data_IF_540286481814
#
_entry.id   IF_540286481814
#
_cell.length_a   1.000
_cell.length_b   1.000
_cell.length_c   1.000
_cell.angle_alpha   90.00
_cell.angle_beta   90.00
_cell.angle_gamma   90.00
#
_symmetry.space_group_name_H-M   'P 1'
#
loop_
_entity.id
_entity.type
_entity.pdbx_description
1 polymer ?
#
# COMPACT_ATOMS: atom_id res chain seq x y z
N UNK A 1 -1.96 -0.23 -50.48
CA UNK A 1 -1.12 -0.92 -49.31
C UNK A 1 0.07 -0.14 -49.25
N UNK A 2 0.75 0.65 -48.16
CA UNK A 2 1.08 1.61 -48.17
C UNK A 2 2.35 0.72 -47.71
N UNK A 3 3.51 1.07 -48.81
CA UNK A 3 4.55 1.00 -48.59
C UNK A 3 5.60 1.99 -47.50
N UNK A 4 5.98 1.38 -46.37
CA UNK A 4 6.64 1.71 -45.47
C UNK A 4 8.02 2.44 -45.78
N UNK A 5 8.15 3.11 -46.07
CA UNK A 5 9.62 3.81 -46.39
C UNK A 5 10.59 2.53 -45.98
N UNK A 6 12.27 2.72 -46.44
CA UNK A 6 13.42 2.29 -45.69
C UNK A 6 13.45 2.94 -44.35
N UNK A 7 13.61 4.13 -44.65
CA UNK A 7 14.07 4.60 -43.45
C UNK A 7 13.35 4.50 -42.02
N UNK A 8 11.20 4.99 -42.33
CA UNK A 8 10.51 4.35 -41.38
C UNK A 8 10.87 2.92 -40.62
N UNK A 9 10.91 1.85 -41.36
CA UNK A 9 11.23 0.60 -41.40
C UNK A 9 12.53 0.07 -40.55
N UNK A 10 13.75 1.46 -40.54
CA UNK A 10 14.82 1.58 -39.90
C UNK A 10 14.60 1.72 -38.45
N UNK A 11 13.99 3.13 -38.31
CA UNK A 11 13.33 3.96 -37.26
C UNK A 11 12.46 2.62 -36.30
N UNK A 12 11.53 2.56 -37.18
CA UNK A 12 10.54 1.11 -35.90
C UNK A 12 11.45 0.08 -35.81
N UNK A 13 12.65 -0.25 -36.41
CA UNK A 13 13.57 -1.48 -35.77
C UNK A 13 14.36 -1.13 -34.52
N UNK A 14 15.02 0.55 -34.57
CA UNK A 14 15.70 0.92 -33.37
C UNK A 14 14.74 1.13 -32.26
N UNK A 15 13.59 1.46 -32.44
CA UNK A 15 12.47 1.71 -31.25
C UNK A 15 12.33 0.11 -30.20
N UNK A 16 11.97 -0.79 -31.39
CA UNK A 16 11.43 -2.29 -31.10
C UNK A 16 12.90 -2.43 -30.68
N UNK A 17 14.06 -2.65 -30.89
CA UNK A 17 15.53 -2.81 -30.29
C UNK A 17 15.58 -2.29 -28.40
N UNK A 18 15.24 -0.62 -28.76
CA UNK A 18 15.51 -0.15 -27.51
C UNK A 18 14.73 -0.90 -26.64
N UNK A 19 12.88 -1.09 -27.32
CA UNK A 19 12.41 -1.31 -25.88
C UNK A 19 12.25 -2.87 -25.23
N UNK A 20 13.12 -3.43 -26.31
CA UNK A 20 13.97 -4.90 -25.77
C UNK A 20 14.85 -5.13 -25.15
N UNK A 21 16.12 -3.71 -25.65
CA UNK A 21 17.58 -3.94 -24.18
C UNK A 21 16.19 -3.66 -23.30
N UNK A 22 15.86 -2.27 -22.77
CA UNK A 22 15.31 -1.94 -21.78
C UNK A 22 14.41 -2.79 -20.71
N UNK A 23 13.43 -3.97 -21.30
CA UNK A 23 12.99 -4.92 -21.18
C UNK A 23 13.88 -6.16 -19.83
N UNK A 24 15.00 -6.27 -21.01
CA UNK A 24 15.96 -7.51 -20.73
C UNK A 24 16.92 -6.74 -19.53
N UNK A 25 17.39 -5.67 -19.80
CA UNK A 25 17.74 -5.10 -18.46
C UNK A 25 16.68 -4.79 -17.37
N UNK A 26 15.43 -4.45 -17.00
CA UNK A 26 14.83 -4.53 -16.23
C UNK A 26 14.71 -6.13 -15.66
N UNK A 27 14.40 -7.14 -16.92
CA UNK A 27 14.62 -8.31 -15.72
C UNK A 27 16.14 -8.80 -15.29
N UNK A 28 16.98 -8.58 -15.78
CA UNK A 28 18.47 -8.38 -15.30
C UNK A 28 18.12 -8.22 -14.20
N UNK A 29 18.06 -6.99 -13.39
CA UNK A 29 18.19 -6.10 -12.52
C UNK A 29 17.13 -6.82 -11.29
N UNK A 30 15.87 -7.30 -11.92
CA UNK A 30 15.28 -7.92 -10.95
C UNK A 30 15.82 -9.66 -10.57
N UNK A 31 15.87 -10.50 -11.54
CA UNK A 31 16.44 -11.37 -11.55
C UNK A 31 17.92 -11.17 -10.39
N UNK A 32 19.22 -10.28 -10.90
CA UNK A 32 19.88 -10.40 -9.87
C UNK A 32 19.62 -9.91 -8.47
N UNK A 33 18.59 -9.27 -8.08
CA UNK A 33 18.06 -8.78 -6.94
C UNK A 33 17.74 -10.00 -6.40
N UNK A 34 16.70 -11.07 -6.94
CA UNK A 34 16.26 -12.10 -6.34
C UNK A 34 17.29 -12.58 -5.96
N UNK A 35 18.81 -13.05 -6.94
CA UNK A 35 20.00 -13.96 -6.68
C UNK A 35 20.60 -13.44 -5.23
N UNK A 36 21.04 -12.18 -5.00
CA UNK A 36 21.32 -11.61 -4.39
C UNK A 36 20.51 -11.50 -3.03
N UNK A 37 19.56 -11.62 -2.95
CA UNK A 37 18.76 -12.16 -1.61
C UNK A 37 18.55 -13.21 -1.22
N UNK A 38 18.72 -14.38 -2.33
CA UNK A 38 18.86 -15.62 -1.93
C UNK A 38 19.88 -15.79 -1.15
N UNK A 39 20.94 -15.28 -1.80
CA UNK A 39 22.69 -15.45 -1.47
C UNK A 39 22.71 -15.33 -0.30
N UNK A 40 22.39 -13.98 0.01
CA UNK A 40 22.24 -13.29 1.35
C UNK A 40 21.89 -14.18 2.44
N UNK A 41 20.74 -14.56 2.16
CA UNK A 41 19.74 -15.10 2.81
C UNK A 41 20.77 -16.82 3.61
N UNK A 42 20.94 -17.14 2.47
CA UNK A 42 21.72 -18.45 2.49
C UNK A 42 23.14 -18.52 2.74
N UNK A 43 23.68 -17.61 2.74
CA UNK A 43 25.12 -17.68 3.52
C UNK A 43 24.80 -16.56 4.99
N UNK A 44 24.17 -16.30 5.44
CA UNK A 44 23.73 -15.94 6.91
C UNK A 44 24.45 -14.40 6.94
N UNK A 45 24.17 -13.24 5.58
CA UNK A 45 24.60 -12.04 6.19
C UNK A 45 23.53 -11.48 6.04
N UNK A 46 22.48 -11.90 6.19
CA UNK A 46 21.27 -11.40 6.77
C UNK A 46 20.24 -12.46 7.26
N UNK A 47 19.92 -11.73 8.48
CA UNK A 47 18.80 -13.30 9.64
C UNK A 47 17.64 -13.52 8.31
N UNK A 48 18.15 -14.57 7.71
CA UNK A 48 16.72 -15.75 7.55
C UNK A 48 15.39 -15.79 8.53
N UNK A 49 15.82 -15.72 9.41
CA UNK A 49 14.18 -15.58 10.42
C UNK A 49 13.21 -14.24 10.29
N UNK A 50 14.43 -12.91 10.05
CA UNK A 50 13.82 -11.80 9.59
C UNK A 50 13.22 -11.75 8.52
N UNK A 51 14.16 -11.82 7.43
CA UNK A 51 14.14 -11.50 5.91
C UNK A 51 13.58 -12.63 5.22
N UNK A 52 13.77 -13.77 5.43
CA UNK A 52 13.28 -14.98 4.98
C UNK A 52 14.16 -14.94 3.57
N UNK A 53 13.58 -15.96 2.16
CA UNK A 53 14.49 -16.18 1.08
C UNK A 53 13.24 -16.14 0.32
N UNK A 54 13.69 -16.18 -1.16
CA UNK A 54 12.97 -15.58 -2.02
C UNK A 54 12.50 -17.36 -2.33
N UNK A 55 13.14 -18.60 -2.17
CA UNK A 55 12.68 -19.62 -1.73
C UNK A 55 12.15 -20.55 -1.17
N UNK A 56 12.62 -19.91 0.02
CA UNK A 56 11.24 -19.91 1.60
C UNK A 56 9.80 -19.59 1.21
N UNK A 57 9.91 -18.35 0.74
CA UNK A 57 8.45 -17.75 0.35
C UNK A 57 7.83 -18.43 -0.60
N UNK A 58 7.89 -18.79 -1.82
CA UNK A 58 7.81 -19.95 -2.55
C UNK A 58 7.10 -21.22 -2.01
N UNK A 59 8.20 -21.90 -1.28
CA UNK A 59 7.86 -23.22 -0.60
C UNK A 59 6.49 -22.89 0.98
N UNK A 60 6.70 -21.48 1.67
CA UNK A 60 5.55 -21.48 2.10
C UNK A 60 3.85 -21.13 1.28
N UNK A 61 3.70 -20.61 0.13
CA UNK A 61 2.91 -20.63 -0.68
C UNK A 61 2.17 -21.40 -0.92
N UNK A 62 3.18 -22.35 -1.99
CA UNK A 62 3.05 -23.74 -2.20
C UNK A 62 2.41 -24.46 -0.69
N UNK A 63 2.76 -24.45 0.08
CA UNK A 63 1.92 -25.66 1.24
C UNK A 63 0.82 -25.02 1.58
N UNK A 64 0.77 -23.26 1.97
CA UNK A 64 -0.61 -22.45 2.01
C UNK A 64 -1.57 -23.15 1.27
N UNK A 65 -1.27 -23.22 -0.39
CA UNK A 65 -2.38 -23.67 -1.46
C UNK A 65 -2.68 -25.16 -1.12
N UNK A 66 -1.98 -25.92 -0.91
CA UNK A 66 -2.16 -27.38 -0.76
C UNK A 66 -2.68 -27.45 0.70
N UNK A 67 -2.95 -26.98 1.27
CA UNK A 67 -3.75 -27.40 2.76
C UNK A 67 -4.82 -25.99 2.68
N UNK A 68 -4.83 -25.23 1.86
CA UNK A 68 -5.91 -24.47 1.43
C UNK A 68 -6.25 -23.18 2.63
N UNK A 69 -5.25 -23.26 3.44
CA UNK A 69 -4.72 -22.06 4.08
C UNK A 69 -4.93 -20.07 3.93
N UNK A 70 -4.71 -20.75 2.78
CA UNK A 70 -4.41 -19.35 1.76
C UNK A 70 -5.64 -18.47 1.33
N UNK A 71 -6.74 -19.91 1.85
CA UNK A 71 -7.97 -19.06 1.00
C UNK A 71 -8.75 -18.63 2.08
N UNK A 72 -8.72 -18.92 3.67
CA UNK A 72 -9.16 -18.10 4.83
C UNK A 72 -8.11 -16.73 5.34
N UNK A 73 -6.85 -17.33 5.14
CA UNK A 73 -5.88 -16.20 4.85
C UNK A 73 -6.56 -14.45 4.40
N UNK A 74 -6.09 -14.79 2.87
CA UNK A 74 -6.71 -13.82 1.81
C UNK A 74 -8.46 -12.83 2.48
N UNK A 75 -9.05 -14.04 2.81
CA UNK A 75 -10.64 -14.09 3.35
C UNK A 75 -10.53 -12.96 4.77
N UNK A 76 -9.65 -13.00 5.61
CA UNK A 76 -9.75 -12.75 6.64
C UNK A 76 -9.18 -11.26 6.38
N UNK A 77 -8.16 -11.04 5.64
CA UNK A 77 -7.28 -9.98 5.21
C UNK A 77 -8.51 -8.91 3.96
N UNK A 78 -9.43 -10.08 3.63
CA UNK A 78 -10.31 -8.79 2.51
C UNK A 78 -11.37 -8.46 3.49
N UNK A 79 -11.83 -9.30 4.55
CA UNK A 79 -12.84 -8.78 5.71
C UNK A 79 -12.21 -7.40 6.41
N UNK A 80 -11.38 -7.51 7.12
CA UNK A 80 -10.48 -6.33 8.07
C UNK A 80 -10.33 -5.20 7.16
N UNK A 81 -9.77 -5.68 5.68
CA UNK A 81 -9.64 -4.24 4.83
C UNK A 81 -10.79 -3.34 4.43
N UNK A 82 -12.22 -4.62 4.03
CA UNK A 82 -12.93 -3.85 3.50
C UNK A 82 -13.77 -3.01 5.21
N UNK A 83 -13.85 -4.08 5.92
CA UNK A 83 -14.37 -3.00 7.61
C UNK A 83 -13.35 -1.72 7.77
N UNK A 84 -12.37 -1.98 7.89
CA UNK A 84 -11.33 -0.94 7.91
C UNK A 84 -11.89 0.47 7.21
N UNK A 85 -12.15 0.02 5.51
CA UNK A 85 -12.00 0.90 4.43
C UNK A 85 -13.60 1.95 4.86
N UNK A 86 -14.91 0.72 5.08
CA UNK A 86 -16.19 1.44 5.18
C UNK A 86 -16.26 2.19 6.27
N UNK A 87 -15.26 1.72 7.52
CA UNK A 87 -15.75 2.68 9.06
C UNK A 87 -14.49 4.06 8.51
N UNK A 88 -13.49 4.01 8.17
CA UNK A 88 -12.71 5.52 7.17
C UNK A 88 -13.71 5.85 6.83
N UNK A 89 -14.34 5.52 5.86
CA UNK A 89 -15.03 6.28 4.43
C UNK A 89 -16.44 7.08 5.41
N UNK A 90 -17.09 6.18 6.27
CA UNK A 90 -18.16 6.77 7.14
C UNK A 90 -17.86 7.91 7.85
N UNK A 91 -17.08 7.95 8.66
CA UNK A 91 -15.98 8.48 10.03
C UNK A 91 -15.95 9.76 9.41
N UNK A 92 -14.99 9.43 8.47
CA UNK A 92 -14.31 10.62 7.75
C UNK A 92 -15.35 11.78 6.61
N UNK A 93 -16.27 11.05 6.07
CA UNK A 93 -17.14 11.70 5.49
C UNK A 93 -18.19 12.72 6.38
N UNK A 94 -18.79 12.24 7.40
CA UNK A 94 -19.26 12.20 8.74
C UNK A 94 -18.71 13.94 9.21
N UNK A 95 -17.53 13.48 9.55
CA UNK A 95 -16.44 14.49 10.68
C UNK A 95 -15.93 15.71 9.60
N UNK A 96 -15.55 15.25 8.64
CA UNK A 96 -15.12 16.62 7.40
C UNK A 96 -16.82 17.07 7.04
N UNK A 97 -18.33 16.79 7.15
CA UNK A 97 -19.33 17.65 6.71
C UNK A 97 -19.45 18.33 7.93
N UNK A 98 -19.23 17.76 9.27
CA UNK A 98 -19.06 18.74 10.14
C UNK A 98 -18.85 19.45 10.76
N UNK A 99 -17.21 19.31 10.46
CA UNK A 99 -16.31 20.26 10.03
C UNK A 99 -16.41 21.76 9.06
N UNK A 100 -17.39 21.37 7.90
CA UNK A 100 -17.63 22.01 7.11
C UNK A 100 -18.88 23.13 7.24
N UNK A 101 -19.78 22.15 8.10
CA UNK A 101 -20.94 22.84 8.44
C UNK A 101 -20.56 24.01 9.80
N UNK A 102 -19.50 24.37 10.22
CA UNK A 102 -19.07 24.64 11.59
C UNK A 102 -18.09 25.24 11.61
N UNK A 103 -17.53 26.32 11.03
CA UNK A 103 -16.50 27.36 10.74
C UNK A 103 -15.72 27.36 12.16
N UNK A 104 -16.23 27.51 13.02
CA UNK A 104 -15.89 27.61 14.99
C UNK A 104 -15.18 26.07 15.27
N UNK A 105 -15.97 25.05 14.67
CA UNK A 105 -15.65 23.53 14.82
C UNK A 105 -14.35 23.34 14.26
N UNK A 106 -14.09 24.00 12.78
CA UNK A 106 -13.47 23.48 12.38
C UNK A 106 -11.86 24.32 12.57
N UNK A 107 -12.34 26.11 12.92
CA UNK A 107 -10.72 26.21 13.60
C UNK A 107 -10.18 25.94 14.66
N UNK A 108 -10.89 24.91 15.72
CA UNK A 108 -10.49 23.83 16.84
C UNK A 108 -9.91 22.96 16.49
N UNK A 109 -10.67 22.68 15.52
CA UNK A 109 -10.05 20.51 15.69
C UNK A 109 -8.79 20.55 14.30
N UNK A 110 -8.49 21.91 13.38
CA UNK A 110 -7.86 21.61 12.62
C UNK A 110 -6.36 21.31 12.95
N UNK A 111 -5.93 22.07 14.19
CA UNK A 111 -4.69 21.90 14.59
C UNK A 111 -4.34 20.69 14.82
N UNK A 112 -4.93 20.11 16.04
CA UNK A 112 -5.64 18.84 16.05
C UNK A 112 -5.37 17.55 15.37
N UNK A 113 -6.06 17.42 14.02
CA UNK A 113 -6.31 16.96 12.61
C UNK A 113 -4.67 16.62 12.27
N UNK A 114 -3.96 18.03 12.02
CA UNK A 114 -2.87 18.17 11.54
C UNK A 114 -1.77 17.24 12.23
N UNK A 115 -2.02 17.29 13.77
CA UNK A 115 -0.68 16.77 14.18
C UNK A 115 -1.35 15.44 14.46
N UNK A 116 -2.41 14.54 14.49
CA UNK A 116 -2.77 13.29 14.45
C UNK A 116 -2.30 12.47 13.51
N UNK A 117 -2.39 13.54 12.46
CA UNK A 117 -2.39 12.85 11.08
C UNK A 117 -0.31 13.31 10.89
N UNK A 118 0.36 13.95 11.16
CA UNK A 118 1.75 13.44 11.55
C UNK A 118 2.46 12.43 12.37
N UNK A 119 1.18 11.58 13.10
CA UNK A 119 2.60 11.09 14.02
C UNK A 119 2.63 9.56 13.15
N UNK A 120 3.66 9.23 13.58
CA UNK A 120 4.72 7.77 13.16
C UNK A 120 3.54 7.00 12.83
N UNK A 121 2.64 6.35 12.39
CA UNK A 121 1.47 5.58 11.83
C UNK A 121 1.79 3.81 12.24
N UNK A 122 3.43 3.81 11.77
CA UNK A 122 4.25 2.81 11.93
C UNK A 122 4.26 2.31 13.20
N UNK A 123 4.37 3.15 14.05
CA UNK A 123 5.06 2.98 15.80
C UNK A 123 3.18 2.66 16.63
N UNK A 124 2.41 2.98 15.83
CA UNK A 124 0.80 2.78 16.65
C UNK A 124 1.00 1.19 16.17
N UNK A 125 1.32 0.46 15.17
CA UNK A 125 0.99 -0.87 15.30
C UNK A 125 1.11 -1.80 16.56
N UNK A 126 2.39 -1.77 16.62
CA UNK A 126 2.41 -2.74 17.84
C UNK A 126 2.09 -2.09 19.21
N UNK A 127 1.93 -0.72 19.26
CA UNK A 127 1.23 -0.30 20.56
C UNK A 127 -0.39 -1.03 20.79
N UNK A 128 -0.70 -1.07 19.60
CA UNK A 128 -2.33 -1.42 19.22
C UNK A 128 -2.18 -3.14 19.40
N UNK A 129 -1.05 -3.69 18.90
CA UNK A 129 -1.28 -5.30 19.58
C UNK A 129 -1.04 -5.44 20.52
N UNK A 130 0.23 -4.75 21.84
CA UNK A 130 -0.65 -5.01 22.94
C UNK A 130 -1.19 -4.63 23.64
N UNK A 131 -2.26 -3.41 23.43
CA UNK A 131 -3.68 -2.80 24.20
C UNK A 131 -4.52 -3.68 24.01
N UNK A 132 -4.91 -4.38 22.70
CA UNK A 132 -6.00 -4.92 22.08
C UNK A 132 -5.53 -6.46 21.58
N UNK A 133 -5.00 -6.79 21.73
CA UNK A 133 -4.06 -8.02 21.20
C UNK A 133 -3.77 -8.44 19.76
N UNK A 134 -3.42 -9.30 19.51
CA UNK A 134 -3.39 -9.87 17.87
C UNK A 134 -4.99 -10.04 17.44
N UNK A 135 -5.73 -9.91 17.16
CA UNK A 135 -7.06 -10.17 17.09
C UNK A 135 -7.22 -9.21 15.39
N UNK A 136 -8.25 -9.52 14.61
CA UNK A 136 -9.00 -8.83 13.42
C UNK A 136 -9.52 -7.89 13.69
N UNK A 137 -10.07 -7.20 15.19
CA UNK A 137 -10.43 -6.05 15.28
C UNK A 137 -9.00 -5.01 15.90
N UNK A 138 -7.92 -5.48 15.96
CA UNK A 138 -7.29 -4.61 16.21
C UNK A 138 -5.79 -4.17 14.84
N UNK A 139 -6.39 -4.94 13.61
CA UNK A 139 -6.00 -4.91 12.50
C UNK A 139 -6.76 -3.35 12.06
N UNK A 140 -8.41 -3.73 12.27
CA UNK A 140 -9.15 -2.98 11.93
C UNK A 140 -8.47 -1.31 12.40
N UNK A 141 -8.76 -2.08 13.44
CA UNK A 141 -8.56 -0.25 14.32
C UNK A 141 -7.38 0.50 13.52
N UNK A 142 -6.15 -0.27 13.66
CA UNK A 142 -4.68 -0.30 12.99
C UNK A 142 -4.81 0.33 11.60
N UNK A 143 -5.67 0.02 10.96
CA UNK A 143 -5.83 0.29 9.48
C UNK A 143 -6.84 1.76 9.64
N UNK A 144 -7.66 1.69 10.65
CA UNK A 144 -8.19 3.31 10.60
C UNK A 144 -7.27 4.13 11.08
N UNK A 145 -6.19 4.29 11.87
CA UNK A 145 -5.74 5.17 12.50
C UNK A 145 -4.99 5.55 11.58
N UNK A 146 -4.09 5.16 10.50
CA UNK A 146 -3.59 5.00 9.20
C UNK A 146 -4.04 6.18 8.56
N UNK A 147 -5.44 5.68 7.96
CA UNK A 147 -6.21 6.82 6.58
C UNK A 147 -7.27 7.38 7.46
N UNK A 148 -7.80 7.64 8.42
CA UNK A 148 -8.47 8.51 8.96
C UNK A 148 -8.63 9.96 8.93
N UNK A 149 -7.37 10.64 9.70
CA UNK A 149 -6.64 11.79 9.59
C UNK A 149 -6.69 12.24 8.80
N UNK A 150 -5.84 11.62 7.29
CA UNK A 150 -6.15 12.00 6.05
C UNK A 150 -6.82 12.46 5.35
N UNK A 151 -7.99 11.50 5.38
CA UNK A 151 -9.33 11.37 4.38
C UNK A 151 -9.96 12.39 4.69
N UNK A 152 -10.43 12.61 6.45
CA UNK A 152 -10.84 14.03 6.95
C UNK A 152 -10.20 15.38 5.82
N UNK A 153 -8.96 15.24 6.84
CA UNK A 153 -8.81 16.97 5.99
C UNK A 153 -8.57 16.90 4.51
N UNK A 154 -8.54 15.75 3.41
CA UNK A 154 -8.85 15.92 2.43
C UNK A 154 -10.16 15.82 1.77
N UNK A 155 -11.01 15.54 2.59
CA UNK A 155 -12.36 15.47 2.37
C UNK A 155 -13.20 17.15 2.59
N UNK A 156 -12.52 17.48 3.80
CA UNK A 156 -12.80 18.87 4.28
C UNK A 156 -12.14 19.67 3.51
N UNK A 157 -10.93 19.70 3.04
CA UNK A 157 -10.52 20.50 2.26
C UNK A 157 -11.48 20.65 0.39
N UNK A 158 -11.26 19.39 0.17
CA UNK A 158 -12.59 19.25 -1.25
C UNK A 158 -13.59 20.30 -0.64
N UNK A 159 -14.39 19.83 0.41
CA UNK A 159 -15.74 20.57 0.22
C UNK A 159 -15.54 22.29 0.35
N UNK A 160 -14.24 22.84 1.12
CA UNK A 160 -14.08 24.25 1.50
C UNK A 160 -13.78 24.55 0.18
N UNK A 161 -13.11 23.86 -0.83
CA UNK A 161 -12.83 24.32 -2.32
C UNK A 161 -13.81 24.40 -3.37
N UNK A 162 -14.80 24.22 -3.42
CA UNK A 162 -16.10 23.74 -3.86
C UNK A 162 -16.91 24.92 -3.82
N UNK A 163 -17.25 25.20 -2.47
CA UNK A 163 -17.92 26.20 -2.07
C UNK A 163 -17.17 27.44 -2.20
N UNK A 164 -16.10 28.10 -3.14
CA UNK A 164 -15.54 29.10 -2.99
C UNK A 164 -15.54 29.19 -4.71
N UNK A 165 -16.23 28.07 -5.77
CA UNK A 165 -16.51 28.49 -7.24
C UNK A 165 -18.22 28.78 -7.54
#
# INVERSE_FOLDING_TARGET
MNKISSEQAIFLRSLKRHRITVRIARALILILFLLLWEVSSDTGLIDSFIFSSPSKICMCLREMVMDRSIFLHVWVTLYETIASFLLVTLVSILTAVLLWCSRRLSEILEPYLVVLNSLPKSALAPLLIVWLGATPTTIIVAGMSVALFGSIMNLYTSFTTVDQE
#
